data_IF_571161236817
#
_entry.id   IF_571161236817
#
_cell.length_a   1.000
_cell.length_b   1.000
_cell.length_c   1.000
_cell.angle_alpha   90.00
_cell.angle_beta   90.00
_cell.angle_gamma   90.00
#
_symmetry.space_group_name_H-M   'P 1'
#
loop_
_entity.id
_entity.type
_entity.pdbx_description
1 polymer ?
#
# COMPACT_ATOMS: atom_id res chain seq x y z
N UNK A 1 -7.40 7.44 -16.15
CA UNK A 1 -6.49 7.57 -14.88
C UNK A 1 -5.32 6.13 -15.20
N UNK A 2 -4.31 6.44 -14.68
CA UNK A 2 -3.42 5.38 -14.47
C UNK A 2 -3.35 4.36 -13.59
N UNK A 3 -2.10 3.59 -13.74
CA UNK A 3 -2.02 2.78 -12.92
C UNK A 3 -0.32 2.86 -12.51
N UNK A 4 -0.35 2.69 -11.25
CA UNK A 4 1.00 3.11 -10.31
C UNK A 4 1.44 1.76 -9.80
N UNK A 5 2.71 1.56 -9.79
CA UNK A 5 3.13 0.43 -8.50
C UNK A 5 3.73 0.89 -7.52
N UNK A 6 3.16 0.89 -6.54
CA UNK A 6 3.90 1.14 -4.73
C UNK A 6 4.73 0.61 -4.44
N UNK A 7 5.74 0.75 -3.90
CA UNK A 7 6.25 -0.04 -2.67
C UNK A 7 6.45 0.51 -1.40
N UNK A 8 6.27 -0.37 -0.36
CA UNK A 8 6.18 0.53 1.12
C UNK A 8 6.55 -0.64 1.94
N UNK A 9 8.00 0.16 3.05
CA UNK A 9 8.12 -0.84 3.84
C UNK A 9 8.11 -0.48 5.34
N UNK A 10 8.55 -1.17 6.02
CA UNK A 10 8.37 -0.68 7.43
C UNK A 10 9.58 0.66 7.60
N UNK A 11 9.75 1.58 8.04
CA UNK A 11 10.20 2.56 8.90
C UNK A 11 10.99 2.52 10.32
N UNK A 12 11.46 4.08 10.31
CA UNK A 12 11.78 3.79 11.51
C UNK A 12 11.33 3.28 12.82
N UNK A 13 9.53 3.90 12.78
CA UNK A 13 8.59 3.59 13.42
C UNK A 13 7.77 2.10 13.66
N UNK A 14 8.38 1.03 12.96
CA UNK A 14 8.37 -0.30 13.21
C UNK A 14 8.85 -0.47 14.37
N UNK A 15 7.91 -1.62 15.22
CA UNK A 15 8.43 -2.00 16.67
C UNK A 15 9.10 -3.42 16.10
N UNK A 16 10.28 -3.73 16.23
CA UNK A 16 11.40 -4.50 16.03
C UNK A 16 10.65 -5.85 16.64
N UNK A 17 10.90 -6.66 16.00
CA UNK A 17 10.89 -8.35 16.51
C UNK A 17 9.68 -8.44 16.48
N UNK A 18 8.68 -7.42 15.73
CA UNK A 18 7.28 -7.85 16.15
C UNK A 18 7.19 -8.20 14.32
N UNK A 19 5.62 -8.83 13.59
CA UNK A 19 5.30 -8.51 12.70
C UNK A 19 3.92 -7.66 12.36
N UNK A 20 3.38 -7.97 11.27
CA UNK A 20 2.63 -6.57 11.10
C UNK A 20 1.51 -6.76 12.13
N UNK A 21 1.15 -7.91 12.05
CA UNK A 21 -0.21 -8.42 12.92
C UNK A 21 -0.44 -8.20 14.57
N UNK A 22 1.09 -7.56 14.48
CA UNK A 22 1.27 -7.67 15.65
C UNK A 22 1.65 -5.99 16.53
N UNK A 23 1.82 -5.02 15.32
CA UNK A 23 2.22 -3.53 15.79
C UNK A 23 0.83 -3.10 16.25
N UNK A 24 1.28 -2.05 16.90
CA UNK A 24 0.18 -0.91 17.19
C UNK A 24 -0.58 -0.63 15.89
N UNK A 25 -2.30 0.05 16.32
CA UNK A 25 -2.95 0.65 15.01
C UNK A 25 -3.09 -0.29 14.14
N UNK A 26 -2.65 -1.32 13.78
CA UNK A 26 -3.16 -2.81 12.98
C UNK A 26 -4.42 -3.02 12.48
N UNK A 27 -5.20 -2.80 13.71
CA UNK A 27 -6.85 -2.38 13.27
C UNK A 27 -6.99 -1.12 12.37
N UNK A 28 -6.63 -0.15 12.57
CA UNK A 28 -6.81 1.44 12.22
C UNK A 28 -6.40 1.07 10.45
N UNK A 29 -4.94 0.87 10.30
CA UNK A 29 -4.38 0.57 9.18
C UNK A 29 -5.24 -0.52 7.96
N UNK A 30 -5.96 -1.12 8.69
CA UNK A 30 -6.54 -2.52 8.19
C UNK A 30 -7.58 -1.99 7.37
N UNK A 31 -8.41 -1.14 8.57
CA UNK A 31 -9.26 -0.10 8.01
C UNK A 31 -9.44 1.25 6.79
N UNK A 32 -8.67 1.81 7.12
CA UNK A 32 -8.15 2.29 6.23
C UNK A 32 -7.71 2.00 4.91
N UNK A 33 -7.08 0.99 4.50
CA UNK A 33 -6.41 0.58 3.57
C UNK A 33 -8.15 -0.55 2.97
N UNK A 34 -8.60 -0.63 3.67
CA UNK A 34 -10.04 -1.44 3.36
C UNK A 34 -10.74 -0.13 2.48
N UNK A 35 -10.72 1.00 3.25
CA UNK A 35 -11.68 1.96 2.53
C UNK A 35 -11.22 1.89 1.29
N UNK A 36 -9.55 2.20 1.22
CA UNK A 36 -9.26 2.82 -0.25
C UNK A 36 -9.31 1.29 -1.21
N UNK A 37 -10.07 0.51 -0.69
CA UNK A 37 -10.10 -1.05 -1.76
C UNK A 37 -11.43 -0.46 -2.27
N UNK A 38 -12.24 -0.17 -1.41
CA UNK A 38 -13.64 0.16 -1.83
C UNK A 38 -14.07 1.40 -2.79
N UNK A 39 -13.36 2.05 -2.77
CA UNK A 39 -13.32 3.10 -3.13
C UNK A 39 -12.45 3.40 -4.60
N UNK A 40 -11.91 1.95 -5.03
CA UNK A 40 -11.06 1.67 -6.12
C UNK A 40 -9.92 2.47 -6.16
N UNK A 41 -9.49 2.58 -5.74
CA UNK A 41 -8.20 3.54 -5.71
C UNK A 41 -6.80 2.39 -5.30
N UNK A 42 -7.33 1.19 -4.75
CA UNK A 42 -6.15 0.10 -4.29
C UNK A 42 -7.05 -0.68 -5.13
N UNK A 43 -6.00 -1.23 -6.18
CA UNK A 43 -6.58 -2.46 -6.52
C UNK A 43 -6.01 -3.40 -6.47
N UNK A 44 -4.93 -3.95 -6.12
CA UNK A 44 -4.05 -5.38 -5.26
C UNK A 44 -3.40 -4.42 -3.80
N UNK A 45 -3.07 -5.20 -2.92
CA UNK A 45 -2.17 -4.72 -1.90
C UNK A 45 -2.17 -5.96 -1.31
N UNK A 46 -0.71 -6.09 -0.42
CA UNK A 46 0.22 -7.46 0.23
C UNK A 46 1.12 -7.07 0.50
N UNK A 47 1.87 -7.77 1.32
CA UNK A 47 2.81 -7.96 1.66
C UNK A 47 4.00 -9.12 0.39
N UNK A 48 4.90 -9.00 0.38
CA UNK A 48 6.06 -9.72 -0.23
C UNK A 48 6.22 -10.88 0.86
N UNK A 49 5.88 -12.21 0.12
CA UNK A 49 5.74 -13.24 1.03
C UNK A 49 6.92 -13.53 1.88
N UNK A 50 6.18 -13.73 3.27
CA UNK A 50 7.13 -13.85 4.24
C UNK A 50 7.38 -12.73 4.95
N UNK A 51 7.68 -11.38 4.83
CA UNK A 51 7.82 -10.05 5.08
C UNK A 51 7.03 -9.35 6.56
N UNK A 52 5.65 -10.27 6.09
CA UNK A 52 4.90 -9.85 6.93
C UNK A 52 5.34 -10.05 8.44
N UNK A 53 5.93 -11.15 8.99
CA UNK A 53 6.43 -11.57 10.05
C UNK A 53 7.29 -11.07 10.43
N UNK A 54 8.40 -10.39 10.05
CA UNK A 54 9.30 -9.08 10.57
C UNK A 54 8.83 -7.76 10.13
N UNK A 55 10.13 -7.35 9.48
CA UNK A 55 10.01 -6.01 8.60
C UNK A 55 9.47 -6.03 7.27
N UNK A 56 7.82 -5.42 7.10
CA UNK A 56 7.58 -5.84 6.23
C UNK A 56 7.92 -4.76 5.13
N UNK A 57 7.37 -5.68 3.89
CA UNK A 57 7.55 -4.86 2.42
C UNK A 57 6.05 -5.45 1.67
N UNK A 58 5.70 -4.28 1.13
CA UNK A 58 4.30 -4.20 0.24
C UNK A 58 4.20 -3.74 -1.04
N UNK A 59 3.77 -4.56 -1.71
CA UNK A 59 3.37 -3.97 -3.23
C UNK A 59 2.33 -3.84 -3.31
N UNK A 60 1.48 -2.60 -3.58
CA UNK A 60 0.54 -2.58 -4.07
C UNK A 60 0.00 -1.49 -5.51
N UNK A 61 -1.45 -1.99 -5.82
CA UNK A 61 -1.40 -1.06 -7.76
C UNK A 61 -2.27 -0.36 -6.92
N UNK A 62 -2.39 0.77 -7.35
CA UNK A 62 -3.31 1.66 -7.09
C UNK A 62 -3.69 2.27 -8.86
N UNK A 63 -4.89 2.88 -8.55
CA UNK A 63 -5.62 3.73 -9.93
C UNK A 63 -5.66 4.97 -9.01
N UNK A 64 -4.76 6.34 -10.19
CA UNK A 64 -4.54 7.45 -9.46
C UNK A 64 -4.73 8.43 -10.68
N UNK A 65 -5.23 9.80 -10.56
CA UNK A 65 -4.28 10.39 -11.60
C UNK A 65 -3.16 10.96 -11.71
N UNK A 66 -2.30 10.92 -11.08
CA UNK A 66 -0.90 11.09 -10.51
C UNK A 66 -0.09 10.64 -9.41
N UNK A 67 1.09 10.55 -9.67
CA UNK A 67 2.27 10.14 -8.38
C UNK A 67 1.74 11.29 -7.23
N UNK A 68 1.67 12.25 -7.42
CA UNK A 68 0.86 13.00 -6.17
C UNK A 68 -0.18 12.72 -5.62
N UNK A 69 -1.16 12.24 -6.34
CA UNK A 69 -2.46 11.80 -6.22
C UNK A 69 -2.35 10.76 -4.93
N UNK A 70 -1.30 9.70 -5.10
CA UNK A 70 -1.41 8.00 -4.36
C UNK A 70 -0.61 8.99 -3.33
N UNK A 71 0.34 9.78 -3.74
CA UNK A 71 0.84 10.19 -2.14
C UNK A 71 0.25 10.68 -0.95
N UNK A 72 -0.26 11.34 -1.70
CA UNK A 72 -1.71 12.07 -0.71
C UNK A 72 -2.62 11.18 -0.17
N UNK A 73 -2.97 10.67 -0.84
CA UNK A 73 -3.86 9.21 -0.23
C UNK A 73 -3.40 8.43 0.68
N UNK A 74 -2.33 8.01 0.56
CA UNK A 74 -1.31 7.47 1.52
C UNK A 74 -1.14 7.99 2.65
N UNK A 75 -0.47 8.91 2.29
CA UNK A 75 -0.35 10.09 3.59
C UNK A 75 -1.39 10.08 4.69
N UNK A 76 -2.49 9.49 5.01
CA UNK A 76 -3.15 9.60 5.79
C UNK A 76 -3.45 8.33 6.52
N UNK A 77 -2.55 7.15 6.13
CA UNK A 77 -2.37 6.01 6.57
C UNK A 77 -1.89 6.32 8.26
N UNK A 78 -2.59 5.72 8.83
CA UNK A 78 -1.85 5.53 10.53
C UNK A 78 -0.78 5.36 10.68
N UNK A 79 -0.25 4.11 10.08
CA UNK A 79 0.86 3.62 10.14
C UNK A 79 2.06 4.76 9.32
N UNK A 80 1.35 5.72 8.03
CA UNK A 80 2.47 6.40 7.51
C UNK A 80 2.65 7.81 8.87
N UNK A 81 1.18 8.02 9.04
CA UNK A 81 1.97 9.21 9.67
C UNK A 81 2.48 9.03 10.87
N UNK A 82 2.71 7.35 11.75
CA UNK A 82 3.64 6.90 12.82
C UNK A 82 4.97 6.46 12.33
N UNK A 83 5.26 6.89 10.82
CA UNK A 83 6.47 6.20 10.23
C UNK A 83 6.78 4.73 10.32
N UNK A 84 5.43 4.00 10.94
CA UNK A 84 5.78 2.41 10.89
C UNK A 84 5.88 1.84 9.36
N UNK A 85 5.42 2.54 8.51
CA UNK A 85 5.07 2.30 7.19
C UNK A 85 5.50 3.30 6.79
N UNK A 86 6.25 3.08 4.76
CA UNK A 86 6.97 4.14 4.29
C UNK A 86 7.01 4.03 3.55
N UNK A 87 6.32 5.03 2.18
CA UNK A 87 6.28 4.67 0.66
C UNK A 87 7.61 4.94 0.12
N UNK A 88 8.39 4.03 -0.65
CA UNK A 88 9.89 3.66 -0.76
C UNK A 88 9.61 4.19 -2.81
N UNK A 89 8.86 3.64 -3.48
CA UNK A 89 8.95 4.02 -4.32
C UNK A 89 7.13 4.28 -4.88
N UNK A 90 6.70 5.17 -6.01
CA UNK A 90 5.78 5.42 -6.80
C UNK A 90 5.83 5.31 -8.15
N UNK A 91 5.44 4.21 -9.13
CA UNK A 91 6.28 4.47 -10.29
C UNK A 91 4.63 3.94 -11.17
N UNK A 92 4.54 4.61 -11.94
CA UNK A 92 3.74 4.33 -13.32
C UNK A 92 3.73 3.30 -13.70
N UNK A 93 2.86 2.57 -14.25
CA UNK A 93 2.76 1.06 -14.52
C UNK A 93 2.41 0.83 -15.54
N UNK A 94 2.94 0.50 -17.33
CA UNK A 94 1.86 0.47 -18.04
C UNK A 94 1.61 -1.69 -18.03
N UNK A 95 -0.02 -1.07 -17.92
CA UNK A 95 -0.46 -2.70 -17.97
C UNK A 95 -0.40 -3.05 -19.41
N UNK A 96 0.31 -4.53 -19.60
CA UNK A 96 0.42 -4.60 -21.32
C UNK A 96 -0.39 -5.97 -21.21
N UNK A 97 -0.30 -7.03 -20.19
CA UNK A 97 -0.83 -8.25 -20.60
C UNK A 97 -1.77 -8.35 -19.27
N UNK A 98 -3.05 -8.59 -19.49
CA UNK A 98 -4.27 -8.71 -18.11
C UNK A 98 -5.28 -8.10 -17.95
N UNK A 99 -4.87 -6.75 -18.63
CA UNK A 99 -5.33 -5.50 -18.21
C UNK A 99 -7.26 -5.92 -18.27
N UNK A 100 -7.64 -6.58 -19.17
CA UNK A 100 -9.28 -7.03 -18.69
C UNK A 100 -9.54 -7.82 -17.74
N UNK A 101 -8.43 -8.32 -16.89
CA UNK A 101 -9.34 -8.65 -15.52
C UNK A 101 -9.36 -7.89 -14.76
N UNK A 102 -9.43 -6.40 -14.83
CA UNK A 102 -9.72 -5.23 -13.53
C UNK A 102 -10.85 -5.24 -14.15
N UNK A 103 -11.55 -5.52 -15.24
CA UNK A 103 -13.19 -5.20 -15.28
C UNK A 103 -13.30 -4.03 -16.44
N UNK A 104 -12.23 -3.43 -16.22
CA UNK A 104 -12.61 -2.09 -17.41
C UNK A 104 -12.51 -2.16 -18.42
N UNK A 105 -12.55 -3.01 -18.85
CA UNK A 105 -12.24 -3.37 -19.96
C UNK A 105 -13.52 -2.55 -21.01
#
# INVERSE_FOLDING_TARGET
MSLFAVTREAGPGWTDGKGAFEQPAMNDHAAFMNRLADQGFVLFAGPLAGTEHDRIRVLLIAEAASEADVNRRLADDPWVRTQRLVTTSVEAWNLLRGAERLGGA
#
